data_IF_708640165910
#
_entry.id   IF_708640165910
#
_cell.length_a   1.000
_cell.length_b   1.000
_cell.length_c   1.000
_cell.angle_alpha   90.00
_cell.angle_beta   90.00
_cell.angle_gamma   90.00
#
_symmetry.space_group_name_H-M   'P 1'
#
loop_
_entity.id
_entity.type
_entity.pdbx_description
1 polymer ?
#
# COMPACT_ATOMS: atom_id res chain seq x y z
N UNK A 1 5.87 -42.56 -6.18
CA UNK A 1 6.61 -41.45 -5.28
C UNK A 1 6.39 -40.27 -4.90
N UNK A 2 6.17 -39.57 -4.18
CA UNK A 2 5.87 -38.52 -3.84
C UNK A 2 6.70 -37.46 -3.61
N UNK A 3 6.35 -36.17 -3.95
CA UNK A 3 6.19 -34.89 -3.68
C UNK A 3 8.05 -34.23 -3.85
N UNK A 4 8.25 -32.75 -4.18
CA UNK A 4 8.16 -31.85 -3.32
C UNK A 4 7.74 -31.02 -4.18
N UNK A 5 6.91 -30.11 -3.80
CA UNK A 5 6.77 -28.90 -4.30
C UNK A 5 7.20 -27.37 -3.36
N UNK A 6 7.91 -26.41 -3.90
CA UNK A 6 8.61 -25.35 -2.89
C UNK A 6 7.57 -24.25 -2.94
N UNK A 7 7.04 -24.39 -1.72
CA UNK A 7 6.07 -23.32 -1.60
C UNK A 7 6.88 -22.16 -0.75
N UNK A 8 7.23 -20.78 -0.86
CA UNK A 8 7.24 -19.98 -0.33
C UNK A 8 6.76 -19.40 1.19
N UNK A 9 7.22 -19.96 2.20
CA UNK A 9 7.07 -19.48 3.83
C UNK A 9 6.76 -17.66 3.72
N UNK A 10 5.72 -17.38 3.37
CA UNK A 10 5.40 -16.12 4.05
C UNK A 10 3.97 -16.14 5.03
N UNK A 11 4.06 -16.26 5.93
CA UNK A 11 3.41 -16.25 7.42
C UNK A 11 4.32 -15.44 8.99
N UNK A 12 3.52 -14.35 9.07
CA UNK A 12 3.71 -14.34 10.36
C UNK A 12 4.49 -13.59 10.86
N UNK A 13 4.83 -12.36 10.67
CA UNK A 13 5.59 -10.98 11.22
C UNK A 13 4.87 -10.01 11.10
N UNK A 14 3.97 -9.57 10.63
CA UNK A 14 3.22 -8.27 10.83
C UNK A 14 2.11 -8.23 11.88
N UNK A 15 2.09 -8.98 13.18
CA UNK A 15 1.30 -9.04 13.71
C UNK A 15 1.80 -8.69 15.60
N UNK A 16 2.93 -8.81 15.35
CA UNK A 16 4.45 -8.94 16.94
C UNK A 16 4.81 -7.32 16.55
N UNK A 17 4.67 -6.21 16.41
CA UNK A 17 5.88 -4.95 16.31
C UNK A 17 4.96 -3.71 16.89
N UNK A 18 3.29 -3.84 17.28
CA UNK A 18 2.63 -3.16 18.22
C UNK A 18 1.92 -2.45 19.01
N UNK A 19 2.90 -3.89 20.08
CA UNK A 19 2.69 -3.46 21.49
C UNK A 19 4.06 -4.39 22.52
N UNK A 20 4.86 -3.01 22.49
CA UNK A 20 5.97 -3.11 23.33
C UNK A 20 5.78 -1.42 23.76
N UNK A 21 5.70 -2.00 25.29
CA UNK A 21 6.34 -0.87 26.73
C UNK A 21 5.79 -2.02 27.67
N UNK A 22 7.21 -1.84 28.87
CA UNK A 22 7.15 -2.27 30.09
C UNK A 22 6.86 -3.48 30.72
N UNK A 23 7.87 -3.77 31.32
CA UNK A 23 6.96 -5.42 32.25
C UNK A 23 6.76 -4.79 33.72
N UNK A 24 5.90 -5.66 33.81
CA UNK A 24 6.32 -5.96 35.38
C UNK A 24 5.38 -7.50 35.83
N UNK A 25 5.50 -8.52 36.56
CA UNK A 25 5.18 -9.55 36.62
C UNK A 25 3.89 -9.55 37.56
N UNK A 26 2.63 -10.44 36.83
CA UNK A 26 2.01 -11.48 37.50
C UNK A 26 1.46 -11.86 36.89
N UNK A 27 0.64 -13.71 37.40
CA UNK A 27 -0.09 -14.67 36.32
C UNK A 27 -1.94 -14.64 36.64
N UNK A 28 -2.22 -15.48 36.00
CA UNK A 28 -3.58 -15.72 36.08
C UNK A 28 -4.49 -15.38 35.28
N UNK A 29 -5.38 -15.13 34.22
CA UNK A 29 -6.39 -16.86 33.86
C UNK A 29 -6.54 -17.01 32.22
N UNK A 30 -6.83 -18.02 31.53
CA UNK A 30 -7.24 -18.40 30.41
C UNK A 30 -9.09 -18.09 30.93
N UNK A 31 -9.31 -17.16 29.33
CA UNK A 31 -10.82 -17.00 29.80
C UNK A 31 -11.06 -18.05 28.56
N UNK A 32 -11.74 -19.10 28.58
CA UNK A 32 -12.89 -19.57 27.83
C UNK A 32 -13.94 -19.03 27.29
N UNK A 33 -14.36 -18.51 26.29
CA UNK A 33 -15.85 -17.62 26.06
C UNK A 33 -16.29 -18.97 24.54
N UNK A 34 -16.80 -19.97 25.53
CA UNK A 34 -17.60 -21.10 24.71
C UNK A 34 -19.26 -20.04 24.48
N UNK A 35 -19.23 -19.88 23.14
CA UNK A 35 -20.31 -18.95 22.87
C UNK A 35 -21.62 -20.07 21.99
N UNK A 36 -22.69 -20.62 22.72
CA UNK A 36 -23.40 -21.67 22.00
C UNK A 36 -24.30 -20.73 20.76
N UNK A 37 -24.33 -21.23 19.78
CA UNK A 37 -25.52 -20.48 18.70
C UNK A 37 -26.84 -20.72 19.82
N UNK A 38 -27.77 -20.01 20.06
CA UNK A 38 -28.84 -20.02 20.00
C UNK A 38 -29.80 -19.13 19.34
N UNK A 39 -30.51 -20.44 18.29
CA UNK A 39 -31.95 -20.02 17.26
C UNK A 39 -32.63 -19.10 18.08
N UNK A 40 -33.07 -17.94 18.10
CA UNK A 40 -34.69 -17.00 18.43
C UNK A 40 -35.21 -16.57 16.95
N UNK A 41 -35.93 -16.99 16.07
CA UNK A 41 -36.86 -16.07 15.69
C UNK A 41 -38.25 -15.90 16.45
N UNK A 42 -38.70 -14.61 16.79
CA UNK A 42 -39.64 -14.71 17.88
C UNK A 42 -40.39 -13.54 17.17
N UNK A 43 -41.83 -14.46 17.33
CA UNK A 43 -43.17 -13.30 16.72
C UNK A 43 -43.54 -12.26 17.18
N UNK A 44 -44.41 -11.56 16.51
CA UNK A 44 -45.20 -10.83 17.93
C UNK A 44 -46.66 -10.46 17.10
N UNK A 45 -47.83 -10.47 17.28
CA UNK A 45 -49.29 -10.90 17.81
C UNK A 45 -50.32 -9.51 17.36
N UNK A 46 -51.42 -9.66 16.70
CA UNK A 46 -52.43 -8.79 16.35
C UNK A 46 -53.49 -9.42 16.16
N UNK A 47 -54.21 -10.24 16.58
CA UNK A 47 -56.05 -10.38 16.55
C UNK A 47 -56.49 -9.31 15.89
N UNK A 48 -57.93 -9.43 15.17
CA UNK A 48 -59.46 -10.55 15.23
C UNK A 48 -59.98 -9.61 13.91
N UNK A 49 -61.45 -10.78 13.55
CA UNK A 49 -61.61 -11.52 13.59
C UNK A 49 -62.25 -12.49 12.14
N UNK A 50 -62.38 -13.73 12.14
CA UNK A 50 -63.59 -14.95 11.68
C UNK A 50 -64.02 -14.88 10.14
N UNK A 51 -64.42 -15.59 9.26
CA UNK A 51 -64.25 -16.94 9.31
C UNK A 51 -64.01 -18.24 7.97
N UNK A 52 -63.39 -19.15 8.17
CA UNK A 52 -64.15 -20.53 8.00
C UNK A 52 -63.36 -21.38 7.39
N UNK A 53 -63.42 -23.22 7.90
CA UNK A 53 -62.67 -24.13 8.08
C UNK A 53 -62.65 -24.55 7.10
N UNK A 54 -61.06 -24.97 6.52
CA UNK A 54 -60.88 -26.38 6.13
C UNK A 54 -59.62 -27.14 6.63
N UNK A 55 -59.38 -28.23 7.09
CA UNK A 55 -58.64 -29.03 7.67
C UNK A 55 -57.58 -29.65 6.41
N UNK A 56 -56.19 -29.28 6.91
CA UNK A 56 -54.98 -29.80 5.92
C UNK A 56 -53.74 -29.79 6.16
N UNK A 57 -53.05 -30.65 6.72
CA UNK A 57 -51.70 -31.10 6.36
C UNK A 57 -50.40 -29.66 6.37
N UNK A 58 -49.78 -29.62 7.86
CA UNK A 58 -48.87 -29.02 7.81
C UNK A 58 -47.50 -29.30 7.33
N UNK A 59 -47.00 -29.25 6.21
CA UNK A 59 -46.33 -29.35 5.40
C UNK A 59 -45.26 -27.95 6.21
N UNK A 60 -43.67 -27.77 6.39
CA UNK A 60 -42.90 -26.93 6.50
C UNK A 60 -42.59 -26.08 5.64
N UNK A 61 -43.11 -24.76 5.27
CA UNK A 61 -43.13 -24.02 4.32
C UNK A 61 -41.96 -23.23 4.81
N UNK A 62 -41.06 -23.37 4.33
CA UNK A 62 -39.67 -22.54 4.27
C UNK A 62 -39.90 -20.79 3.41
N UNK A 63 -39.79 -19.87 4.51
CA UNK A 63 -40.26 -18.76 4.48
C UNK A 63 -38.99 -18.00 3.62
N UNK A 64 -39.04 -18.15 2.03
CA UNK A 64 -38.27 -18.09 0.99
C UNK A 64 -38.13 -16.19 1.70
N UNK A 65 -37.22 -15.56 1.25
CA UNK A 65 -37.15 -14.01 1.23
C UNK A 65 -36.49 -13.54 0.04
N UNK A 66 -36.65 -12.21 -0.11
CA UNK A 66 -36.12 -11.77 -1.44
C UNK A 66 -34.63 -10.68 -1.16
N UNK A 67 -34.26 -10.84 -2.09
CA UNK A 67 -32.98 -9.86 -1.25
C UNK A 67 -33.07 -9.04 -3.15
N UNK A 68 -32.92 -7.38 -1.89
CA UNK A 68 -32.88 -6.51 -2.96
C UNK A 68 -32.13 -5.49 -3.98
N UNK A 69 -30.34 -6.64 -4.14
CA UNK A 69 -29.64 -6.30 -4.73
C UNK A 69 -30.04 -7.07 -6.19
N UNK A 70 -29.68 -8.40 -5.99
CA UNK A 70 -30.15 -9.54 -6.97
C UNK A 70 -31.67 -9.80 -7.41
N UNK A 71 -32.16 -9.18 -6.75
CA UNK A 71 -34.05 -9.46 -6.54
C UNK A 71 -34.07 -11.09 -7.11
N UNK A 72 -33.48 -12.19 -5.99
CA UNK A 72 -33.39 -12.98 -6.09
C UNK A 72 -34.28 -13.96 -4.99
N UNK A 73 -35.26 -14.79 -5.26
CA UNK A 73 -35.41 -15.27 -4.17
C UNK A 73 -34.77 -16.50 -3.36
N UNK A 74 -34.63 -16.56 -1.93
CA UNK A 74 -33.35 -17.06 -1.10
C UNK A 74 -34.10 -17.85 -0.18
N UNK A 75 -33.87 -18.64 0.49
CA UNK A 75 -33.92 -19.30 1.90
C UNK A 75 -33.77 -18.74 2.45
N UNK A 76 -33.75 -18.51 4.12
CA UNK A 76 -33.63 -17.73 5.03
C UNK A 76 -32.08 -17.84 6.02
N UNK A 77 -31.58 -19.10 5.30
CA UNK A 77 -30.43 -19.72 5.68
C UNK A 77 -29.13 -18.87 4.65
N UNK A 78 -29.87 -18.62 3.40
CA UNK A 78 -29.33 -18.13 2.40
C UNK A 78 -29.17 -16.26 2.62
N UNK A 79 -29.56 -15.86 3.81
CA UNK A 79 -29.76 -14.40 4.15
C UNK A 79 -28.88 -13.72 5.35
N UNK A 80 -28.44 -12.66 4.61
CA UNK A 80 -27.34 -12.13 5.80
C UNK A 80 -28.03 -10.95 6.09
N UNK A 81 -27.68 -10.68 7.69
CA UNK A 81 -28.72 -9.62 8.11
C UNK A 81 -27.64 -9.31 8.42
N UNK A 82 -27.12 -7.54 8.50
CA UNK A 82 -26.13 -7.08 8.81
C UNK A 82 -26.40 -6.29 10.75
N UNK A 83 -26.00 -6.68 11.08
CA UNK A 83 -26.27 -6.24 12.56
C UNK A 83 -26.22 -4.62 13.27
N UNK A 84 -25.79 -3.83 12.66
CA UNK A 84 -25.75 -2.44 12.93
C UNK A 84 -26.89 -2.00 12.57
N UNK A 85 -27.35 -2.43 11.22
CA UNK A 85 -29.03 -2.02 10.71
C UNK A 85 -29.95 -2.73 10.18
N UNK A 86 -29.90 -3.83 10.53
CA UNK A 86 -30.80 -4.92 10.28
C UNK A 86 -31.39 -5.20 8.69
N UNK A 87 -30.37 -4.42 8.19
CA UNK A 87 -30.89 -4.80 6.02
C UNK A 87 -30.30 -5.99 6.20
N UNK A 88 -31.33 -6.59 5.27
CA UNK A 88 -31.27 -8.28 4.98
C UNK A 88 -30.36 -8.31 3.12
N UNK A 89 -29.81 -8.70 2.93
CA UNK A 89 -29.38 -9.31 1.26
C UNK A 89 -28.75 -10.93 1.55
N UNK A 90 -29.01 -11.50 0.28
CA UNK A 90 -28.31 -12.58 0.25
C UNK A 90 -26.45 -12.87 0.55
N UNK A 91 -26.51 -13.89 1.01
CA UNK A 91 -24.94 -13.90 1.40
C UNK A 91 -24.26 -13.92 0.04
N UNK A 92 -24.17 -14.06 -1.08
CA UNK A 92 -23.71 -13.98 -2.02
C UNK A 92 -23.38 -12.35 -2.74
N UNK A 93 -24.59 -11.57 -2.33
CA UNK A 93 -24.58 -10.39 -2.72
C UNK A 93 -23.51 -9.35 -1.59
N UNK A 94 -23.53 -9.91 -0.52
CA UNK A 94 -23.06 -9.20 0.76
C UNK A 94 -21.61 -9.65 0.21
N UNK A 95 -21.08 -11.03 -0.04
CA UNK A 95 -19.85 -11.30 -0.33
C UNK A 95 -19.29 -10.68 -1.53
N UNK A 96 -20.26 -10.37 -2.69
CA UNK A 96 -19.37 -9.61 -4.00
C UNK A 96 -19.47 -8.55 -3.89
N UNK A 97 -20.13 -7.68 -2.49
CA UNK A 97 -20.20 -6.13 -2.50
C UNK A 97 -18.66 -5.68 -1.53
N UNK A 98 -18.99 -6.92 -0.62
CA UNK A 98 -17.24 -6.63 0.22
C UNK A 98 -16.16 -6.72 -0.66
N UNK A 99 -15.75 -7.67 -1.77
CA UNK A 99 -14.80 -8.51 -2.64
C UNK A 99 -14.53 -6.98 -3.30
N UNK A 100 -15.61 -6.50 -3.74
CA UNK A 100 -15.44 -5.02 -4.75
C UNK A 100 -15.04 -4.36 -3.77
N UNK A 101 -15.63 -3.70 -2.76
CA UNK A 101 -15.75 -2.54 -1.88
C UNK A 101 -14.20 -2.90 -0.92
N UNK A 102 -13.54 -3.81 -0.96
CA UNK A 102 -12.09 -3.43 -0.05
C UNK A 102 -10.84 -3.44 -0.85
N UNK A 103 -11.40 -3.78 -2.70
CA UNK A 103 -10.29 -3.46 -3.42
C UNK A 103 -10.40 -1.96 -3.85
N UNK A 104 -11.67 -1.21 -3.85
CA UNK A 104 -11.79 0.19 -4.50
C UNK A 104 -11.75 1.69 -3.06
N UNK A 105 -11.93 0.38 -2.02
CA UNK A 105 -12.06 1.82 -0.89
C UNK A 105 -10.83 1.37 0.23
N UNK A 106 -10.55 2.40 1.00
CA UNK A 106 -9.77 2.34 2.39
C UNK A 106 -9.91 1.24 3.34
N UNK A 107 -10.61 0.35 3.04
CA UNK A 107 -11.32 -0.88 3.87
C UNK A 107 -12.23 -0.44 4.43
N UNK A 108 -12.95 0.59 4.14
CA UNK A 108 -14.30 1.08 4.93
C UNK A 108 -15.53 0.17 4.00
N UNK A 109 -16.32 -0.89 4.30
CA UNK A 109 -17.39 -1.07 3.92
C UNK A 109 -19.12 -0.77 4.49
N UNK A 110 -19.53 -0.03 3.68
CA UNK A 110 -20.66 0.57 4.01
C UNK A 110 -21.92 -0.51 3.66
N UNK A 111 -22.82 -0.50 4.28
CA UNK A 111 -24.54 -1.64 3.96
C UNK A 111 -24.80 -0.69 2.73
N UNK A 112 -25.20 -1.95 1.93
CA UNK A 112 -25.55 -2.00 0.42
C UNK A 112 -27.17 -1.15 0.32
N UNK A 113 -27.68 -0.95 1.72
CA UNK A 113 -28.98 -0.33 1.68
C UNK A 113 -29.03 1.01 0.96
N UNK A 114 -30.21 1.17 0.52
CA UNK A 114 -30.68 2.68 0.19
C UNK A 114 -30.20 3.21 1.39
N UNK A 115 -29.41 4.72 1.23
CA UNK A 115 -29.23 5.87 2.25
C UNK A 115 -28.81 5.51 3.88
N UNK A 116 -28.39 4.30 3.59
CA UNK A 116 -27.62 3.36 4.64
C UNK A 116 -26.45 3.88 5.11
N UNK A 117 -26.22 4.67 6.58
CA UNK A 117 -24.22 4.88 6.35
C UNK A 117 -23.73 3.54 7.44
N UNK A 118 -24.55 2.63 7.85
CA UNK A 118 -23.77 2.20 8.44
C UNK A 118 -22.84 0.96 7.85
N UNK A 119 -21.52 0.80 8.50
CA UNK A 119 -20.38 0.13 8.20
C UNK A 119 -20.28 -1.82 8.64
N UNK A 120 -20.15 -2.05 7.63
CA UNK A 120 -20.01 -3.63 7.78
C UNK A 120 -18.69 -4.08 8.84
N UNK A 121 -18.85 -4.96 9.59
CA UNK A 121 -17.69 -5.09 10.52
C UNK A 121 -17.14 -6.81 9.79
N UNK A 122 -15.60 -6.90 10.12
CA UNK A 122 -15.02 -7.89 9.00
C UNK A 122 -15.32 -9.35 9.87
N UNK A 123 -15.47 -9.42 11.27
CA UNK A 123 -15.84 -10.35 11.77
C UNK A 123 -17.39 -10.86 11.85
N UNK A 124 -18.46 -9.66 11.31
CA UNK A 124 -19.56 -10.40 11.16
C UNK A 124 -19.68 -10.94 9.66
N UNK A 125 -18.83 -10.73 8.82
CA UNK A 125 -19.17 -10.99 7.61
C UNK A 125 -18.06 -12.51 7.36
N UNK A 126 -16.80 -12.61 8.38
CA UNK A 126 -16.16 -13.67 8.20
C UNK A 126 -16.48 -15.08 7.57
N UNK A 127 -17.72 -15.73 8.04
CA UNK A 127 -18.23 -16.88 7.64
C UNK A 127 -18.83 -16.89 5.90
N UNK A 128 -18.95 -16.08 5.52
CA UNK A 128 -19.46 -15.85 3.93
C UNK A 128 -18.51 -15.34 3.40
N UNK A 129 -17.53 -14.79 3.63
CA UNK A 129 -16.57 -14.18 2.64
C UNK A 129 -15.48 -14.67 2.78
N UNK A 130 -14.76 -15.44 1.28
CA UNK A 130 -13.58 -15.79 1.31
C UNK A 130 -11.97 -15.32 2.21
N UNK A 131 -11.92 -16.51 2.66
CA UNK A 131 -10.49 -16.28 3.54
C UNK A 131 -9.74 -15.28 3.04
N UNK A 132 -9.54 -15.47 1.77
CA UNK A 132 -8.42 -14.36 0.92
C UNK A 132 -8.81 -13.04 0.97
N UNK A 133 -9.96 -12.79 0.96
CA UNK A 133 -10.68 -11.37 0.88
C UNK A 133 -10.67 -11.06 2.34
N UNK A 134 -11.31 -11.98 3.33
CA UNK A 134 -11.05 -11.10 4.58
C UNK A 134 -9.42 -11.37 5.03
N UNK A 135 -8.55 -11.84 4.58
CA UNK A 135 -7.03 -11.51 4.88
C UNK A 135 -6.73 -9.92 3.99
N UNK A 136 -7.18 -9.76 2.75
CA UNK A 136 -7.36 -8.89 2.28
C UNK A 136 -7.77 -7.70 2.64
N UNK A 137 -9.04 -7.72 2.85
CA UNK A 137 -9.84 -6.54 3.96
C UNK A 137 -9.01 -6.25 5.32
N UNK A 138 -8.47 -7.23 6.06
CA UNK A 138 -7.48 -7.06 7.39
C UNK A 138 -6.46 -5.90 6.82
N UNK A 139 -5.65 -6.60 5.72
CA UNK A 139 -4.25 -5.65 5.57
C UNK A 139 -5.06 -4.34 4.88
N UNK A 140 -5.75 -3.83 4.06
CA UNK A 140 -6.41 -2.35 3.71
C UNK A 140 -6.45 -1.83 4.76
N UNK A 141 -7.51 -2.28 6.18
CA UNK A 141 -7.90 -1.58 7.26
C UNK A 141 -6.49 -1.45 7.89
N UNK A 142 -5.53 -2.21 8.23
CA UNK A 142 -4.33 -2.18 8.88
C UNK A 142 -3.82 -0.25 8.20
N UNK A 143 -3.76 -0.76 6.97
CA UNK A 143 -2.71 0.08 6.27
C UNK A 143 -3.55 1.66 6.42
N UNK A 144 -5.08 1.25 6.02
CA UNK A 144 -5.95 2.71 6.39
C UNK A 144 -5.39 3.44 7.58
N UNK A 145 -4.64 2.62 8.71
CA UNK A 145 -4.66 3.49 10.08
C UNK A 145 -3.28 4.11 9.79
N UNK A 146 -2.33 3.44 8.92
CA UNK A 146 -1.23 4.70 8.74
C UNK A 146 -1.38 6.12 8.33
N UNK A 147 -0.48 6.90 8.52
CA UNK A 147 -0.51 8.12 8.48
C UNK A 147 -0.41 8.36 6.88
N UNK A 148 -0.73 9.16 5.54
CA UNK A 148 0.16 9.00 4.28
C UNK A 148 1.39 9.63 4.64
N UNK A 149 1.50 10.46 5.07
CA UNK A 149 3.21 11.26 5.71
C UNK A 149 3.73 10.05 6.04
N UNK A 150 3.68 9.48 6.70
CA UNK A 150 4.51 8.21 7.40
C UNK A 150 4.50 6.74 5.64
N UNK A 151 3.56 7.11 5.14
CA UNK A 151 3.94 5.58 4.37
C UNK A 151 5.26 5.97 3.25
N UNK A 152 5.96 5.30 2.95
CA UNK A 152 6.75 5.66 1.52
C UNK A 152 6.81 3.56 0.60
N UNK A 153 6.90 4.04 -0.81
CA UNK A 153 7.39 2.56 -1.58
C UNK A 153 8.58 2.45 -1.50
N UNK A 154 8.79 1.27 -2.03
CA UNK A 154 9.77 0.44 -2.28
C UNK A 154 10.31 1.19 -4.52
N UNK A 155 11.21 1.91 -4.73
CA UNK A 155 10.97 2.63 -5.84
C UNK A 155 11.07 1.34 -7.27
N UNK A 156 11.85 0.27 -6.63
CA UNK A 156 11.93 -0.89 -7.83
C UNK A 156 10.56 -1.65 -8.08
N UNK A 157 10.23 -1.57 -9.31
CA UNK A 157 8.78 -2.01 -9.90
C UNK A 157 8.73 -3.53 -9.81
N UNK A 158 9.83 -4.09 -9.63
CA UNK A 158 9.77 -5.65 -9.15
C UNK A 158 9.44 -5.90 -7.88
N UNK A 159 9.31 -5.27 -6.77
CA UNK A 159 9.50 -5.12 -5.34
C UNK A 159 8.07 -4.43 -4.73
N UNK A 160 8.11 -3.02 -5.19
CA UNK A 160 7.18 -1.90 -4.55
C UNK A 160 6.67 -1.87 -3.07
N UNK A 161 7.29 -2.57 -2.73
CA UNK A 161 6.27 -2.92 -1.35
C UNK A 161 6.56 -1.94 -0.29
N UNK A 162 5.49 -1.67 0.41
CA UNK A 162 4.94 -0.77 1.44
C UNK A 162 6.16 -0.32 2.56
N UNK A 163 6.54 0.39 3.18
CA UNK A 163 7.30 0.81 4.35
C UNK A 163 6.85 2.16 5.33
N UNK A 164 6.88 2.21 6.35
CA UNK A 164 6.36 2.89 7.32
C UNK A 164 7.54 3.81 7.89
N UNK A 165 7.27 4.74 7.83
CA UNK A 165 8.12 5.59 8.86
C UNK A 165 7.71 5.61 9.81
N UNK A 166 8.06 5.33 11.23
CA UNK A 166 7.88 5.41 12.49
C UNK A 166 8.49 6.45 13.03
N UNK A 167 9.08 7.08 12.52
CA UNK A 167 9.98 8.12 13.15
C UNK A 167 9.58 9.50 12.77
N UNK A 168 9.80 10.95 13.32
CA UNK A 168 9.45 12.01 12.80
C UNK A 168 10.54 12.75 12.03
N UNK A 169 11.63 11.67 11.81
CA UNK A 169 12.89 12.27 11.36
C UNK A 169 12.93 11.75 9.36
N UNK A 170 13.33 12.91 8.48
CA UNK A 170 13.55 12.77 7.24
C UNK A 170 14.01 11.72 7.19
N UNK A 171 13.83 10.25 6.50
CA UNK A 171 14.90 9.34 6.09
C UNK A 171 15.26 10.00 4.49
N UNK A 172 16.16 9.82 4.51
CA UNK A 172 16.98 10.05 2.91
C UNK A 172 17.11 8.29 2.44
N UNK A 173 18.75 8.18 3.33
CA UNK A 173 18.84 6.40 2.60
C UNK A 173 18.00 5.60 3.17
N UNK A 174 17.31 4.48 2.67
CA UNK A 174 16.76 3.08 2.94
C UNK A 174 17.33 2.28 2.36
N UNK A 175 17.52 0.76 3.20
CA UNK A 175 17.17 -0.24 2.66
C UNK A 175 15.82 -1.11 2.66
N UNK A 176 15.40 -1.14 1.49
CA UNK A 176 14.19 -2.52 1.39
C UNK A 176 14.58 -3.33 2.21
N UNK A 177 13.96 -3.82 3.30
CA UNK A 177 13.59 -5.43 3.72
C UNK A 177 13.14 -6.49 2.94
N UNK A 178 12.47 -6.52 1.76
CA UNK A 178 11.99 -7.23 0.82
C UNK A 178 12.92 -7.24 -0.02
N UNK A 179 13.78 -6.71 -0.93
CA UNK A 179 14.37 -6.90 -1.91
C UNK A 179 16.19 -6.07 -1.51
N UNK A 180 16.22 -5.57 -0.32
CA UNK A 180 17.68 -5.77 0.00
C UNK A 180 18.68 -4.65 -0.86
N UNK A 181 17.83 -3.62 -1.36
CA UNK A 181 18.17 -2.90 -2.45
C UNK A 181 17.85 -1.42 -1.96
N UNK A 182 18.97 -0.61 -1.64
CA UNK A 182 19.54 1.02 -1.48
C UNK A 182 18.35 1.77 -1.77
N UNK A 183 17.61 2.95 -1.73
CA UNK A 183 17.28 3.60 -1.94
C UNK A 183 16.99 5.18 -1.71
N UNK A 184 16.38 6.05 -2.57
CA UNK A 184 16.22 7.30 -1.29
C UNK A 184 14.41 7.16 -1.38
N UNK A 185 14.44 7.52 0.00
CA UNK A 185 13.03 7.63 0.22
C UNK A 185 12.48 9.02 0.14
N UNK A 186 13.44 9.96 0.18
CA UNK A 186 12.57 10.84 -0.59
C UNK A 186 12.48 11.39 -1.95
N UNK A 187 13.36 10.94 -2.42
CA UNK A 187 13.16 11.20 -4.14
C UNK A 187 12.43 9.90 -4.83
N UNK A 188 12.14 8.91 -3.80
CA UNK A 188 11.61 7.69 -4.55
C UNK A 188 12.19 7.03 -5.57
N UNK A 189 13.67 6.95 -5.55
CA UNK A 189 14.13 6.39 -6.80
C UNK A 189 15.59 5.43 -6.31
N UNK A 190 16.23 4.50 -7.20
CA UNK A 190 17.36 3.88 -6.35
C UNK A 190 18.43 4.77 -6.06
N UNK A 191 18.94 4.29 -5.11
CA UNK A 191 19.99 4.89 -4.61
C UNK A 191 21.00 5.69 -4.80
N UNK A 192 21.54 7.17 -4.94
CA UNK A 192 21.91 8.04 -5.23
C UNK A 192 23.22 8.91 -4.46
N UNK A 193 24.34 7.95 -4.34
CA UNK A 193 25.43 8.22 -3.41
C UNK A 193 26.16 9.54 -3.93
N UNK A 194 26.54 9.90 -3.22
CA UNK A 194 27.79 11.20 -3.42
C UNK A 194 27.03 12.76 -4.46
N UNK A 195 25.46 12.35 -4.97
CA UNK A 195 24.41 13.16 -4.91
C UNK A 195 23.50 13.70 -4.13
N UNK A 196 23.54 14.93 -3.73
CA UNK A 196 21.89 15.25 -2.82
C UNK A 196 21.15 15.40 -3.35
N UNK A 197 19.78 15.07 -2.82
CA UNK A 197 18.59 15.27 -3.47
C UNK A 197 18.30 16.38 -4.58
N UNK A 198 18.74 17.76 -4.11
CA UNK A 198 18.68 18.61 -4.88
C UNK A 198 19.41 18.80 -6.00
N UNK A 199 20.72 18.25 -6.61
CA UNK A 199 21.76 18.54 -7.24
C UNK A 199 20.97 16.82 -8.16
N UNK A 200 20.61 15.88 -7.50
CA UNK A 200 19.68 14.66 -8.37
C UNK A 200 18.61 15.38 -9.21
N UNK A 201 17.68 15.87 -8.73
CA UNK A 201 16.60 16.52 -9.29
C UNK A 201 16.99 17.07 -10.29
N UNK A 202 17.96 17.76 -10.67
CA UNK A 202 18.83 18.75 -11.61
C UNK A 202 19.19 18.06 -12.71
N UNK A 203 19.25 17.09 -12.73
CA UNK A 203 19.90 15.93 -13.57
C UNK A 203 18.89 15.76 -14.58
N UNK A 204 19.18 15.05 -15.79
CA UNK A 204 18.24 14.51 -16.89
C UNK A 204 18.09 13.27 -16.68
N UNK A 205 16.71 12.86 -17.15
CA UNK A 205 16.88 11.22 -16.75
C UNK A 205 18.21 10.47 -17.61
N UNK A 206 18.25 10.77 -18.67
CA UNK A 206 19.39 10.01 -19.31
C UNK A 206 21.13 10.26 -17.91
N UNK A 207 20.92 11.32 -17.16
CA UNK A 207 21.92 11.54 -16.13
C UNK A 207 21.75 10.71 -15.22
N UNK A 208 20.40 9.96 -14.66
CA UNK A 208 20.63 9.24 -14.00
C UNK A 208 20.57 7.88 -13.30
N UNK A 209 21.15 7.76 -14.36
CA UNK A 209 21.62 5.71 -14.50
C UNK A 209 22.56 5.64 -13.76
N UNK A 210 22.89 4.84 -13.17
CA UNK A 210 23.77 4.35 -11.92
C UNK A 210 24.96 4.36 -11.91
N UNK A 211 25.85 3.91 -13.54
CA UNK A 211 26.87 4.93 -14.81
C UNK A 211 27.12 5.91 -14.37
N UNK A 212 25.83 6.40 -14.95
CA UNK A 212 26.48 8.20 -14.62
C UNK A 212 26.34 8.89 -13.79
N UNK A 213 25.29 8.88 -12.90
CA UNK A 213 25.93 8.68 -11.23
C UNK A 213 27.16 9.12 -10.47
N UNK A 214 27.57 7.56 -11.22
CA UNK A 214 29.23 7.03 -10.83
C UNK A 214 30.15 8.08 -11.62
N UNK A 215 29.84 8.44 -12.77
CA UNK A 215 30.79 9.35 -13.47
C UNK A 215 30.75 10.74 -13.02
N UNK A 216 28.99 10.65 -12.43
CA UNK A 216 28.60 12.61 -12.15
C UNK A 216 29.93 12.64 -10.83
N UNK A 217 29.75 11.68 -9.80
CA UNK A 217 30.43 11.43 -8.30
C UNK A 217 32.17 11.52 -8.71
N UNK A 218 32.48 10.73 -9.51
CA UNK A 218 33.88 11.09 -9.46
C UNK A 218 34.32 12.39 -9.85
N UNK A 219 33.21 13.09 -11.46
CA UNK A 219 34.18 14.41 -11.70
C UNK A 219 33.98 15.59 -10.74
N UNK A 220 32.70 15.40 -10.12
CA UNK A 220 32.66 16.26 -8.65
C UNK A 220 33.95 15.93 -7.92
N UNK A 221 34.34 14.82 -7.82
CA UNK A 221 35.88 14.72 -6.98
C UNK A 221 37.00 14.87 -7.47
N UNK A 222 36.94 15.22 -8.98
CA UNK A 222 38.07 15.27 -9.52
C UNK A 222 38.44 16.63 -9.85
N UNK A 223 37.30 17.75 -9.56
CA UNK A 223 36.14 18.89 -9.95
C UNK A 223 36.64 18.77 -11.57
N UNK A 224 36.25 17.71 -12.38
CA UNK A 224 36.02 18.04 -13.56
C UNK A 224 35.11 18.61 -13.95
N UNK A 225 35.27 19.85 -15.30
CA UNK A 225 34.56 20.78 -15.79
C UNK A 225 33.32 20.11 -16.87
N UNK A 226 32.27 20.87 -17.30
CA UNK A 226 31.69 20.73 -18.38
C UNK A 226 32.10 21.35 -19.42
N UNK A 227 32.21 20.89 -20.54
CA UNK A 227 31.88 21.63 -21.59
C UNK A 227 30.40 22.57 -21.66
N UNK A 228 30.96 24.04 -21.80
CA UNK A 228 29.55 24.77 -21.90
C UNK A 228 28.60 24.56 -22.95
N UNK A 229 29.39 23.96 -24.51
CA UNK A 229 28.19 23.68 -25.51
C UNK A 229 28.17 22.26 -25.76
N UNK A 230 28.85 21.16 -25.84
CA UNK A 230 28.21 19.87 -25.84
C UNK A 230 28.37 18.97 -24.29
N UNK A 231 28.35 19.67 -23.10
CA UNK A 231 28.24 19.38 -21.80
C UNK A 231 29.02 17.99 -21.36
N UNK A 232 29.78 17.52 -22.10
CA UNK A 232 31.30 16.63 -21.97
C UNK A 232 31.62 16.89 -20.67
N UNK A 233 32.16 16.00 -19.71
CA UNK A 233 32.94 16.42 -18.47
C UNK A 233 34.74 16.47 -19.31
N UNK A 234 35.45 17.00 -19.05
CA UNK A 234 36.67 17.33 -19.37
C UNK A 234 37.46 17.33 -17.95
N UNK A 235 38.59 16.99 -18.32
CA UNK A 235 39.65 16.48 -16.82
C UNK A 235 40.63 17.35 -17.64
N UNK A 236 41.10 18.19 -16.41
CA UNK A 236 42.05 19.32 -17.16
C UNK A 236 43.42 18.41 -15.98
N UNK A 237 44.69 17.79 -16.64
CA UNK A 237 45.97 17.08 -15.90
C UNK A 237 46.78 18.37 -15.15
N UNK A 238 46.99 19.12 -16.30
CA UNK A 238 47.92 20.68 -15.73
C UNK A 238 47.80 21.25 -16.43
N UNK A 239 48.66 22.60 -16.40
CA UNK A 239 48.55 23.48 -17.69
C UNK A 239 47.78 24.95 -16.85
N UNK A 240 47.54 25.80 -18.43
CA UNK A 240 46.34 26.85 -18.54
C UNK A 240 44.70 26.62 -17.99
N UNK A 241 44.13 27.62 -17.75
CA UNK A 241 42.69 27.81 -17.61
C UNK A 241 42.03 27.46 -18.96
N UNK A 242 42.42 27.86 -20.02
CA UNK A 242 42.27 27.78 -21.14
C UNK A 242 42.41 25.95 -22.00
N UNK A 243 40.66 25.91 -22.13
CA UNK A 243 40.76 24.77 -22.70
C UNK A 243 40.01 24.65 -24.06
N UNK A 244 40.57 23.74 -25.58
CA UNK A 244 39.87 23.19 -26.42
C UNK A 244 39.02 21.93 -26.60
N UNK A 245 38.10 22.12 -26.27
CA UNK A 245 37.23 20.47 -26.12
C UNK A 245 36.83 20.23 -27.23
N UNK A 246 36.77 18.46 -27.47
CA UNK A 246 36.50 18.15 -28.59
C UNK A 246 35.43 18.00 -29.56
N UNK A 247 34.80 19.03 -28.95
CA UNK A 247 33.94 19.65 -30.10
C UNK A 247 34.10 21.09 -30.70
N UNK A 248 35.92 21.36 -30.37
CA UNK A 248 36.41 22.43 -30.75
C UNK A 248 35.49 23.79 -29.83
N UNK A 249 34.84 23.87 -29.38
CA UNK A 249 34.59 24.82 -28.04
C UNK A 249 35.22 25.08 -27.05
N UNK A 250 36.12 26.35 -27.56
CA UNK A 250 37.13 27.06 -26.53
C UNK A 250 36.63 28.06 -24.81
N UNK A 251 36.91 27.64 -23.95
CA UNK A 251 36.37 27.96 -22.87
C UNK A 251 37.12 27.83 -21.28
N UNK A 252 37.07 28.64 -20.81
CA UNK A 252 37.82 29.08 -19.55
C UNK A 252 37.09 27.47 -18.39
N UNK A 253 38.39 26.96 -18.61
CA UNK A 253 38.42 25.80 -17.02
C UNK A 253 37.89 26.47 -15.79
N UNK A 254 37.90 27.04 -15.04
CA UNK A 254 38.07 27.92 -14.02
C UNK A 254 36.49 28.54 -13.93
N UNK A 255 36.18 29.38 -14.95
CA UNK A 255 34.74 29.80 -14.76
C UNK A 255 33.79 28.84 -15.95
N UNK A 256 34.07 28.07 -16.77
CA UNK A 256 33.00 27.73 -17.85
C UNK A 256 32.80 28.83 -18.72
N UNK A 257 33.00 29.97 -18.74
CA UNK A 257 33.15 30.83 -19.93
C UNK A 257 33.56 30.50 -21.28
N UNK A 258 32.75 31.10 -22.54
CA UNK A 258 33.52 30.97 -23.67
C UNK A 258 34.82 31.62 -24.02
N UNK A 259 36.05 31.00 -23.93
CA UNK A 259 37.37 31.91 -24.61
C UNK A 259 37.03 33.31 -25.65
N UNK A 260 38.13 34.15 -24.76
CA UNK A 260 38.21 35.51 -25.95
C UNK A 260 39.76 35.92 -25.28
N UNK A 261 39.51 36.72 -25.91
CA UNK A 261 41.03 37.84 -26.13
C UNK A 261 41.35 38.60 -25.00
N UNK A 262 39.97 39.00 -24.58
CA UNK A 262 39.49 39.46 -23.27
C UNK A 262 39.59 38.68 -22.03
N UNK A 263 39.31 37.53 -21.75
CA UNK A 263 39.46 36.73 -20.70
C UNK A 263 40.81 36.52 -19.77
N UNK A 264 40.28 36.94 -18.33
CA UNK A 264 41.35 37.33 -17.38
C UNK A 264 41.28 36.77 -16.31
N UNK A 265 41.56 36.88 -15.05
CA UNK A 265 41.54 37.27 -13.72
C UNK A 265 40.35 36.22 -12.79
N UNK A 266 40.55 34.76 -14.07
CA UNK A 266 39.73 33.71 -13.32
C UNK A 266 41.01 32.90 -11.93
N UNK A 267 40.94 32.04 -11.60
CA UNK A 267 42.08 31.53 -10.41
C UNK A 267 41.04 30.20 -10.32
N UNK A 268 41.78 28.82 -10.49
CA UNK A 268 41.55 27.52 -9.97
C UNK A 268 40.70 27.46 -8.39
#
# INVERSE_FOLDING_TARGET
MANESNEPLFDDFCLSFLFSEAGDSNRIESFDLSCEASLICSQNPGNDPISEQVSKEVAGESSRQLCDICIGSKDCHEMFTIPSCNHQFCADCICKHVSITVQESAGVVNCPGLDCKATLNIDDCREIVPKDVVTMWADVLCESLIPPLQKFYCPYKDCSAMLVNDSDKIIKESECPYCWRLFCAQCNVSWHSGVDCEEFQKLNDNERQREDLMVYELAKQKEWQRCPNCKFYVEKTEGCLHISCRCSFEFCYACGEKWSSTHGGCRP
#
